data_IF_154028009975
#
_entry.id   IF_154028009975
#
_cell.length_a   1.000
_cell.length_b   1.000
_cell.length_c   1.000
_cell.angle_alpha   90.00
_cell.angle_beta   90.00
_cell.angle_gamma   90.00
#
_symmetry.space_group_name_H-M   'P 1'
#
loop_
_entity.id
_entity.type
_entity.pdbx_description
1 polymer ?
#
# COMPACT_ATOMS: atom_id res chain seq x y z
N UNK A 1 -19.24 7.54 -2.08
CA UNK A 1 -18.75 7.58 -3.70
C UNK A 1 -18.72 6.29 -4.61
N UNK A 2 -19.29 6.11 -6.19
CA UNK A 2 -19.39 5.40 -6.14
C UNK A 2 -17.51 3.64 -6.30
N UNK A 3 -17.43 2.77 -5.07
CA UNK A 3 -16.56 1.79 -5.16
C UNK A 3 -15.45 1.65 -6.75
N UNK A 4 -14.99 1.52 -6.86
CA UNK A 4 -14.24 1.88 -8.26
C UNK A 4 -14.63 0.31 -8.05
N UNK A 5 -14.71 -0.60 -9.35
CA UNK A 5 -14.64 -1.88 -9.57
C UNK A 5 -13.23 -2.19 -9.62
N UNK A 6 -12.87 -3.05 -9.54
CA UNK A 6 -11.58 -3.78 -9.55
C UNK A 6 -11.32 -3.71 -11.27
N UNK A 7 -10.50 -3.87 -11.81
CA UNK A 7 -9.61 -4.19 -13.02
C UNK A 7 -8.57 -4.07 -13.36
N UNK A 8 -8.44 -6.08 -12.43
CA UNK A 8 -7.37 -6.88 -12.53
C UNK A 8 -6.01 -6.52 -13.56
N UNK A 9 -6.69 -6.20 -14.99
CA UNK A 9 -6.10 -6.30 -16.22
C UNK A 9 -5.41 -5.36 -16.24
N UNK A 10 -5.98 -3.86 -16.12
CA UNK A 10 -5.27 -2.54 -15.42
C UNK A 10 -4.38 -2.62 -14.76
N UNK A 11 -4.74 -3.10 -13.25
CA UNK A 11 -4.01 -3.05 -11.84
C UNK A 11 -2.82 -4.17 -12.54
N UNK A 12 -2.68 -5.06 -12.86
CA UNK A 12 -1.42 -5.79 -13.32
C UNK A 12 -0.52 -5.76 -14.13
N UNK A 13 -0.87 -5.02 -15.25
CA UNK A 13 -0.21 -3.86 -15.91
C UNK A 13 0.51 -2.81 -15.17
N UNK A 14 0.33 -2.17 -14.34
CA UNK A 14 0.75 -0.94 -13.33
C UNK A 14 1.80 -1.72 -12.47
N UNK A 15 0.87 -2.65 -12.08
CA UNK A 15 1.64 -3.59 -11.02
C UNK A 15 2.93 -4.02 -11.42
N UNK A 16 3.57 -4.17 -12.83
CA UNK A 16 4.62 -4.82 -13.64
C UNK A 16 5.92 -3.40 -13.23
N UNK A 17 5.42 -2.35 -13.84
CA UNK A 17 5.81 -1.25 -14.16
C UNK A 17 6.60 -0.45 -12.81
N UNK A 18 5.35 -1.03 -11.45
CA UNK A 18 5.73 0.02 -10.15
C UNK A 18 6.65 -1.09 -9.35
N UNK A 19 6.82 -2.74 -9.83
CA UNK A 19 8.01 -3.39 -9.65
C UNK A 19 8.87 -3.37 -9.99
N UNK A 20 9.44 -2.82 -11.37
CA UNK A 20 10.43 -2.64 -12.34
C UNK A 20 10.76 -1.42 -11.58
N UNK A 21 10.16 -0.49 -11.58
CA UNK A 21 11.10 0.82 -10.63
C UNK A 21 11.70 0.75 -9.18
N UNK A 22 10.33 -0.31 -8.67
CA UNK A 22 10.98 -0.59 -7.01
C UNK A 22 12.27 -1.38 -7.16
N UNK A 23 12.35 -2.21 -8.27
CA UNK A 23 13.44 -3.34 -7.91
C UNK A 23 15.22 -2.52 -8.75
N UNK A 24 14.60 -1.32 -9.53
CA UNK A 24 15.56 -0.54 -10.01
C UNK A 24 16.18 0.23 -8.88
N UNK A 25 15.06 0.85 -8.04
CA UNK A 25 15.55 1.88 -6.64
C UNK A 25 16.43 0.86 -6.18
N UNK A 26 16.06 -0.53 -5.26
CA UNK A 26 16.74 -0.76 -4.69
C UNK A 26 18.12 -1.43 -5.49
N UNK A 27 18.06 -1.91 -6.78
CA UNK A 27 19.59 -2.08 -7.23
C UNK A 27 20.13 -0.74 -7.10
N UNK A 28 20.44 0.19 -7.15
CA UNK A 28 20.76 1.30 -7.00
C UNK A 28 21.28 1.98 -5.34
N UNK A 29 20.70 0.69 -4.46
CA UNK A 29 21.35 1.53 -3.43
C UNK A 29 22.78 0.75 -2.82
N UNK A 30 23.47 1.45 -1.62
CA UNK A 30 24.89 0.82 -1.02
C UNK A 30 24.07 -0.81 -0.37
N UNK A 31 25.07 -1.74 -0.37
CA UNK A 31 24.61 -2.78 -0.22
C UNK A 31 24.92 -2.91 1.82
N UNK A 32 25.17 -1.20 2.14
CA UNK A 32 25.41 -1.25 3.68
C UNK A 32 24.04 -0.29 3.68
N UNK A 33 23.44 0.42 2.99
CA UNK A 33 22.21 0.88 3.08
C UNK A 33 20.59 -0.13 3.59
N UNK A 34 20.77 -1.15 3.45
CA UNK A 34 19.71 -2.56 4.04
C UNK A 34 20.14 -2.36 5.32
N UNK A 35 20.55 -2.56 6.00
CA UNK A 35 20.29 -2.01 7.61
C UNK A 35 20.30 -0.63 8.18
N UNK A 36 20.30 0.17 7.08
CA UNK A 36 19.84 1.64 7.98
C UNK A 36 17.92 2.09 7.93
N UNK A 37 18.03 2.81 8.75
CA UNK A 37 16.44 2.61 9.18
C UNK A 37 15.65 3.09 8.07
N UNK A 38 14.53 2.59 7.96
CA UNK A 38 12.79 2.67 7.21
C UNK A 38 12.87 3.99 7.21
N UNK A 39 11.47 4.36 6.64
CA UNK A 39 10.67 5.23 7.46
C UNK A 39 9.61 4.67 8.00
N UNK A 40 8.98 3.11 8.34
CA UNK A 40 8.49 2.65 9.33
C UNK A 40 9.43 2.21 10.63
N UNK A 41 8.23 2.49 11.54
CA UNK A 41 9.18 2.51 13.40
C UNK A 41 9.63 1.01 13.48
N UNK A 42 10.86 1.19 13.94
CA UNK A 42 11.65 -0.41 14.22
C UNK A 42 11.84 -1.33 13.09
N UNK A 43 11.76 -0.63 11.82
CA UNK A 43 12.12 -1.50 10.76
C UNK A 43 13.48 -0.96 10.00
N UNK A 44 14.09 -1.71 9.67
CA UNK A 44 15.36 -1.03 8.37
C UNK A 44 14.64 -1.59 6.68
N UNK A 45 15.62 -0.92 5.92
CA UNK A 45 15.15 -0.95 4.93
C UNK A 45 15.14 -2.78 4.33
N UNK A 46 16.04 -3.64 4.76
CA UNK A 46 15.72 -4.98 4.85
C UNK A 46 14.67 -5.87 5.18
N UNK A 47 14.14 -5.02 6.35
CA UNK A 47 12.44 -5.54 6.65
C UNK A 47 11.26 -5.37 5.69
N UNK A 48 11.73 -4.41 4.86
CA UNK A 48 10.56 -3.56 3.60
C UNK A 48 10.93 -4.72 3.04
N UNK A 49 11.97 -4.60 2.39
CA UNK A 49 12.21 -5.75 1.52
C UNK A 49 12.16 -7.35 1.53
N UNK A 50 12.31 -7.79 2.81
CA UNK A 50 11.58 -9.21 3.33
C UNK A 50 10.36 -9.14 3.54
N UNK A 51 9.46 -8.17 4.00
CA UNK A 51 8.01 -7.99 4.25
C UNK A 51 7.81 -8.44 2.37
N UNK A 52 8.18 -7.19 1.70
CA UNK A 52 7.84 -7.16 0.31
C UNK A 52 7.73 -8.58 -0.92
N UNK A 53 9.21 -9.34 -0.10
CA UNK A 53 8.99 -10.62 -0.94
C UNK A 53 7.78 -11.96 -0.56
N UNK A 54 8.19 -11.63 0.85
CA UNK A 54 6.73 -12.40 1.82
C UNK A 54 5.35 -12.02 1.47
N UNK A 55 4.94 -10.71 1.34
CA UNK A 55 3.61 -10.57 0.78
C UNK A 55 3.55 -10.88 -0.28
N UNK A 56 4.40 -10.50 -1.41
CA UNK A 56 4.01 -11.17 -2.63
C UNK A 56 3.52 -12.51 -2.54
N UNK A 57 4.10 -13.68 -1.71
CA UNK A 57 4.01 -14.85 -1.81
C UNK A 57 2.74 -15.22 -1.11
N UNK A 58 2.40 -14.86 -0.02
CA UNK A 58 1.01 -14.54 0.46
C UNK A 58 0.06 -14.40 -0.69
N UNK A 59 0.30 -13.87 -1.30
CA UNK A 59 -1.09 -13.05 -2.10
C UNK A 59 -0.86 -14.34 -3.58
N UNK A 60 0.29 -15.11 -3.68
CA UNK A 60 0.33 -16.65 -5.02
C UNK A 60 -0.84 -17.05 -3.81
N UNK A 61 -0.96 -17.72 -2.77
CA UNK A 61 -1.69 -18.20 -1.99
C UNK A 61 -2.68 -17.88 -2.13
N UNK A 62 -3.74 -16.79 -2.31
CA UNK A 62 -5.21 -16.63 -2.93
C UNK A 62 -5.24 -16.62 -3.82
N UNK A 63 -4.59 -16.25 -4.83
CA UNK A 63 -4.67 -16.90 -6.12
C UNK A 63 -4.72 -18.42 -6.72
N UNK A 64 -3.85 -19.17 -5.89
CA UNK A 64 -3.58 -20.63 -5.86
C UNK A 64 -5.27 -20.67 -4.96
N UNK A 65 -5.65 -20.63 -3.99
CA UNK A 65 -7.11 -20.49 -3.47
C UNK A 65 -8.28 -20.07 -4.58
N UNK A 66 -8.13 -19.05 -5.20
CA UNK A 66 -9.21 -18.17 -6.51
C UNK A 66 -9.22 -19.41 -7.07
N UNK A 67 -8.07 -20.25 -7.76
CA UNK A 67 -8.02 -20.91 -8.49
C UNK A 67 -9.01 -21.88 -8.74
N UNK A 68 -8.53 -22.91 -7.32
CA UNK A 68 -8.58 -23.88 -7.36
C UNK A 68 -10.04 -24.37 -6.74
N UNK A 69 -10.68 -23.23 -5.50
CA UNK A 69 -11.05 -23.55 -4.73
C UNK A 69 -11.07 -24.28 -3.33
N UNK A 70 -10.00 -24.34 -3.19
CA UNK A 70 -9.30 -25.01 -2.13
C UNK A 70 -8.66 -23.86 -1.22
N UNK A 71 -9.12 -23.89 0.43
CA UNK A 71 -8.36 -22.64 0.91
C UNK A 71 -6.90 -23.05 1.40
N UNK A 72 -6.47 -21.81 1.01
CA UNK A 72 -4.94 -21.62 0.95
C UNK A 72 -4.46 -20.53 1.68
N UNK A 73 -4.34 -20.10 2.71
CA UNK A 73 -4.37 -19.20 3.63
C UNK A 73 -2.56 -18.00 3.34
N UNK A 74 -2.80 -17.17 3.02
CA UNK A 74 -1.62 -15.97 3.28
C UNK A 74 -0.35 -16.77 4.03
N UNK A 75 -1.19 -16.81 5.06
CA UNK A 75 0.56 -17.37 5.98
C UNK A 75 0.29 -18.73 6.62
N UNK A 76 1.12 -19.53 6.85
CA UNK A 76 0.38 -20.61 7.83
C UNK A 76 0.65 -20.06 9.51
N UNK A 77 0.53 -18.94 9.82
CA UNK A 77 0.26 -18.31 10.60
C UNK A 77 0.90 -16.95 10.79
N UNK A 78 0.34 -16.37 11.67
CA UNK A 78 0.74 -14.74 11.96
C UNK A 78 2.32 -14.74 12.49
N UNK A 79 2.40 -15.59 13.42
CA UNK A 79 4.15 -15.33 14.37
C UNK A 79 4.69 -15.93 12.99
N UNK A 80 3.93 -16.49 11.78
CA UNK A 80 5.37 -17.43 10.61
C UNK A 80 5.54 -16.17 10.04
N UNK A 81 4.94 -14.88 9.73
CA UNK A 81 5.14 -14.26 9.05
C UNK A 81 5.58 -13.43 9.53
N UNK A 82 5.53 -12.98 10.85
CA UNK A 82 6.99 -12.27 11.84
C UNK A 82 8.17 -12.54 11.53
N UNK A 83 8.35 -13.88 11.90
CA UNK A 83 9.40 -14.27 12.04
C UNK A 83 10.19 -14.45 10.14
N UNK A 84 9.02 -14.75 9.41
CA UNK A 84 10.10 -14.42 8.04
C UNK A 84 10.93 -13.54 7.36
N UNK A 85 9.93 -12.08 7.67
CA UNK A 85 10.84 -10.87 8.06
C UNK A 85 11.54 -10.47 8.64
N UNK A 86 11.74 -10.92 9.77
CA UNK A 86 12.36 -11.09 11.12
C UNK A 86 14.34 -11.51 10.81
N UNK A 87 13.89 -12.86 10.13
CA UNK A 87 14.86 -13.58 9.61
C UNK A 87 15.54 -13.08 8.07
N UNK A 88 14.99 -12.53 7.57
CA UNK A 88 14.81 -12.05 5.77
C UNK A 88 15.28 -11.40 6.09
N UNK A 89 15.52 -10.16 6.77
CA UNK A 89 15.57 -8.31 7.17
C UNK A 89 17.44 -8.17 7.06
N UNK A 90 18.22 -8.96 7.74
CA UNK A 90 19.37 -9.19 7.64
C UNK A 90 20.44 -9.81 6.59
N UNK A 91 19.31 -10.51 5.55
CA UNK A 91 20.39 -10.62 3.84
C UNK A 91 21.00 -9.56 3.63
N UNK A 92 21.95 -10.06 2.48
CA UNK A 92 22.82 -8.86 1.96
C UNK A 92 21.79 -8.32 1.24
N UNK A 93 22.11 -7.28 0.16
CA UNK A 93 21.19 -6.71 -1.49
C UNK A 93 20.99 -7.51 -2.42
N UNK A 94 22.06 -8.16 -2.85
CA UNK A 94 21.75 -9.01 -3.51
C UNK A 94 21.05 -10.06 -3.58
N UNK A 95 20.61 -10.73 -2.33
CA UNK A 95 19.71 -11.75 -2.14
C UNK A 95 18.21 -11.39 -1.85
N UNK A 96 18.07 -10.33 -1.51
CA UNK A 96 16.85 -9.41 -1.40
C UNK A 96 16.21 -9.20 -3.07
N UNK A 97 17.00 -8.70 -3.87
CA UNK A 97 16.83 -8.34 -4.93
C UNK A 97 16.82 -9.43 -5.88
N UNK A 98 17.01 -10.60 -5.76
CA UNK A 98 16.76 -11.97 -6.09
C UNK A 98 15.27 -12.46 -5.57
N UNK A 99 15.39 -12.59 -4.36
CA UNK A 99 13.97 -13.03 -3.68
C UNK A 99 12.86 -11.74 -4.09
N UNK A 100 13.31 -10.53 -4.15
CA UNK A 100 12.16 -9.57 -4.65
C UNK A 100 11.63 -9.65 -5.76
N UNK A 101 12.61 -10.38 -7.02
CA UNK A 101 12.41 -10.83 -8.57
C UNK A 101 11.46 -12.12 -8.86
N UNK A 102 11.95 -13.34 -7.86
CA UNK A 102 11.62 -14.40 -7.46
C UNK A 102 10.23 -14.52 -7.33
N UNK A 103 9.54 -13.56 -6.10
CA UNK A 103 8.66 -13.45 -5.79
C UNK A 103 7.03 -13.15 -6.58
N UNK A 104 7.91 -11.90 -7.04
CA UNK A 104 6.98 -10.89 -8.05
C UNK A 104 6.80 -11.67 -9.20
N UNK A 105 8.03 -12.84 -9.85
CA UNK A 105 7.66 -13.29 -11.07
C UNK A 105 6.37 -14.73 -10.91
N UNK A 106 7.00 -15.22 -9.46
CA UNK A 106 5.94 -16.19 -9.45
C UNK A 106 3.85 -15.00 -9.04
N UNK A 107 4.44 -14.27 -8.89
CA UNK A 107 2.70 -13.41 -8.08
C UNK A 107 2.04 -13.15 -10.03
N UNK A 108 3.40 -12.86 -10.50
CA UNK A 108 2.69 -12.75 -12.35
C UNK A 108 2.03 -13.61 -12.93
N UNK A 109 3.24 -14.52 -12.61
CA UNK A 109 2.63 -15.94 -13.36
C UNK A 109 1.13 -16.51 -12.70
N UNK A 110 0.84 -16.20 -11.07
CA UNK A 110 -0.32 -16.52 -10.52
C UNK A 110 -1.87 -15.92 -11.10
N UNK A 111 -1.07 -14.66 -11.78
CA UNK A 111 -2.31 -13.29 -11.87
C UNK A 111 -2.64 -13.95 -13.46
N UNK A 112 -2.09 -14.38 -14.40
CA UNK A 112 -1.67 -14.98 -15.83
C UNK A 112 -2.14 -16.36 -15.94
N UNK A 113 -2.18 -16.98 -14.90
CA UNK A 113 -2.87 -18.14 -15.13
C UNK A 113 -4.56 -18.52 -14.32
N UNK A 114 -4.71 -17.29 -13.98
CA UNK A 114 -6.16 -16.83 -12.98
C UNK A 114 -7.38 -17.01 -14.33
N UNK A 115 -8.08 -18.17 -14.91
CA UNK A 115 -8.91 -18.30 -15.15
C UNK A 115 -10.16 -16.73 -14.88
N UNK A 116 -10.18 -16.28 -16.37
CA UNK A 116 -11.51 -15.16 -16.44
C UNK A 116 -12.86 -15.38 -14.92
N UNK A 117 -13.14 -16.47 -15.30
CA UNK A 117 -14.47 -16.47 -14.46
C UNK A 117 -14.08 -16.92 -12.68
N UNK A 118 -12.46 -16.66 -12.78
CA UNK A 118 -12.55 -17.11 -11.17
C UNK A 118 -11.48 -15.64 -10.57
N UNK A 119 -12.03 -14.66 -11.29
CA UNK A 119 -11.90 -13.14 -10.51
C UNK A 119 -12.77 -12.76 -9.97
N UNK A 120 -14.01 -13.37 -9.88
CA UNK A 120 -14.92 -13.19 -8.70
C UNK A 120 -14.89 -14.19 -7.34
N UNK A 121 -13.85 -15.25 -7.54
CA UNK A 121 -13.75 -16.02 -6.61
C UNK A 121 -13.52 -15.09 -5.28
N UNK A 122 -14.04 -15.66 -4.40
CA UNK A 122 -13.67 -14.91 -2.60
C UNK A 122 -12.68 -15.55 -2.04
N UNK A 123 -11.82 -14.60 -1.43
CA UNK A 123 -10.82 -15.56 -0.88
C UNK A 123 -10.55 -14.76 0.56
N UNK A 124 -9.87 -15.08 1.92
CA UNK A 124 -10.09 -14.28 3.04
C UNK A 124 -8.44 -14.10 3.17
N UNK A 125 -8.02 -12.61 3.35
CA UNK A 125 -7.47 -12.13 4.38
C UNK A 125 -7.17 -12.29 5.20
N UNK A 126 -5.37 -12.26 5.75
CA UNK A 126 -5.42 -12.98 7.28
C UNK A 126 -5.85 -11.90 8.39
N UNK A 127 -6.14 -10.67 8.12
CA UNK A 127 -7.22 -10.28 8.79
C UNK A 127 -8.39 -10.35 9.08
N UNK A 128 -9.08 -11.61 8.28
CA UNK A 128 -10.39 -11.98 8.35
C UNK A 128 -11.48 -11.09 7.16
N UNK A 129 -10.72 -10.28 6.48
CA UNK A 129 -11.43 -9.62 5.62
C UNK A 129 -11.55 -10.64 3.91
N UNK A 130 -12.76 -10.38 3.78
CA UNK A 130 -13.24 -11.17 2.18
C UNK A 130 -12.89 -10.54 1.13
N UNK A 131 -12.53 -10.54 0.08
CA UNK A 131 -11.95 -9.96 -1.21
C UNK A 131 -12.33 -10.28 -2.54
N UNK A 132 -13.03 -9.93 -3.54
CA UNK A 132 -12.26 -10.72 -4.87
C UNK A 132 -11.06 -10.87 -4.97
N UNK A 133 -11.01 -12.46 -5.80
CA UNK A 133 -9.52 -11.99 -6.14
C UNK A 133 -9.17 -11.11 -7.16
N UNK A 134 -10.10 -10.24 -7.86
CA UNK A 134 -10.00 -9.29 -8.65
C UNK A 134 -9.33 -8.61 -8.33
N UNK A 135 -9.40 -8.21 -6.84
CA UNK A 135 -8.54 -6.83 -5.81
C UNK A 135 -7.20 -7.47 -5.74
N UNK A 136 -6.56 -8.42 -5.82
CA UNK A 136 -5.33 -8.56 -5.47
C UNK A 136 -3.99 -7.86 -5.96
N UNK A 137 -4.43 -7.59 -7.03
CA UNK A 137 -3.85 -6.80 -8.18
C UNK A 137 -3.24 -5.39 -7.80
N UNK A 138 -4.22 -4.84 -7.23
CA UNK A 138 -4.00 -3.17 -6.82
C UNK A 138 -3.82 -3.78 -5.32
N UNK A 139 -4.49 -4.31 -4.52
CA UNK A 139 -3.70 -4.70 -2.98
C UNK A 139 -1.94 -4.73 -3.21
N UNK A 140 -1.57 -5.72 -4.00
CA UNK A 140 -0.21 -5.43 -4.91
C UNK A 140 0.41 -4.37 -4.57
N UNK A 141 -0.02 -3.53 -5.75
CA UNK A 141 0.16 -2.17 -5.95
C UNK A 141 0.37 -1.32 -4.95
N UNK A 142 -0.56 -1.16 -3.89
CA UNK A 142 -0.58 -0.50 -2.59
C UNK A 142 0.74 -0.90 -2.19
N UNK A 143 0.85 -2.12 -1.85
CA UNK A 143 1.85 -2.70 -0.78
C UNK A 143 3.54 -2.08 -1.54
N UNK A 144 3.73 -2.35 -3.33
CA UNK A 144 4.74 -1.56 -3.94
C UNK A 144 5.04 0.05 -3.37
N UNK A 145 3.96 1.02 -3.53
CA UNK A 145 3.72 2.04 -4.30
C UNK A 145 3.81 2.69 -2.48
N UNK A 146 3.52 2.32 -1.49
CA UNK A 146 3.42 3.27 0.03
C UNK A 146 5.15 2.37 0.51
N UNK A 147 5.61 0.87 0.28
CA UNK A 147 6.64 0.50 1.00
C UNK A 147 8.13 1.09 -0.21
N UNK A 148 7.99 1.38 -1.12
CA UNK A 148 8.75 2.36 -2.26
C UNK A 148 8.96 3.36 -1.19
N UNK A 149 7.95 4.40 -0.78
CA UNK A 149 8.37 5.60 -0.16
C UNK A 149 8.64 5.41 1.09
N UNK A 150 8.33 4.19 1.70
CA UNK A 150 8.80 3.52 2.96
C UNK A 150 10.34 2.99 3.36
N UNK A 151 10.43 2.40 2.19
CA UNK A 151 12.51 2.63 2.15
C UNK A 151 13.15 3.86 2.35
N UNK A 152 12.60 5.13 2.58
CA UNK A 152 12.96 6.59 2.86
C UNK A 152 14.75 6.82 2.00
N UNK A 153 14.00 6.42 0.70
CA UNK A 153 14.98 6.67 -0.30
C UNK A 153 14.34 7.92 -1.33
N UNK A 154 14.67 8.59 -2.56
CA UNK A 154 14.10 9.70 -3.39
C UNK A 154 13.23 9.49 -4.01
N UNK A 155 12.20 8.23 -3.50
CA UNK A 155 10.84 8.12 -4.19
C UNK A 155 10.25 8.53 -2.84
N UNK A 156 8.59 9.73 -3.08
CA UNK A 156 8.02 9.72 -2.21
C UNK A 156 6.54 9.94 -2.90
N UNK A 157 5.88 10.15 -2.39
CA UNK A 157 4.32 10.13 -2.45
C UNK A 157 4.16 11.07 -3.82
N UNK A 158 5.11 12.12 -4.10
CA UNK A 158 5.11 13.00 -5.15
C UNK A 158 5.63 12.36 -6.62
N UNK A 159 5.44 10.92 -6.26
CA UNK A 159 5.92 9.90 -7.55
C UNK A 159 5.12 9.39 -7.61
N UNK A 160 4.17 9.12 -6.90
CA UNK A 160 2.75 8.22 -7.24
C UNK A 160 2.37 8.65 -8.89
N UNK A 161 1.80 7.64 -9.17
CA UNK A 161 0.68 7.83 -10.15
C UNK A 161 -0.87 8.98 -10.11
N UNK A 162 -0.92 9.62 -10.84
CA UNK A 162 -2.06 10.69 -10.28
C UNK A 162 -3.56 9.67 -10.58
N UNK A 163 -3.92 8.65 -11.04
CA UNK A 163 -4.79 8.02 -10.70
C UNK A 163 -5.31 7.37 -9.70
N UNK A 164 -3.70 6.56 -9.11
CA UNK A 164 -3.20 5.59 -7.53
C UNK A 164 -4.13 6.83 -6.70
N UNK A 165 -3.22 7.58 -7.29
CA UNK A 165 -3.26 8.66 -6.00
C UNK A 165 -4.64 8.56 -5.94
N UNK A 166 -5.11 9.32 -6.81
CA UNK A 166 -6.92 9.69 -6.83
C UNK A 166 -7.66 8.56 -5.94
N UNK A 167 -7.54 7.50 -6.69
CA UNK A 167 -8.19 6.08 -6.04
C UNK A 167 -7.86 6.48 -4.58
N UNK A 168 -6.69 5.91 -4.44
CA UNK A 168 -6.08 5.54 -2.84
C UNK A 168 -6.42 6.37 -1.68
N UNK A 169 -6.28 8.13 -1.95
CA UNK A 169 -6.71 9.11 -0.95
C UNK A 169 -8.43 8.80 -0.92
N UNK A 170 -9.37 8.73 -2.09
CA UNK A 170 -10.78 8.58 -2.09
C UNK A 170 -11.05 7.28 -0.87
N UNK A 171 -10.24 6.03 -1.07
CA UNK A 171 -10.13 4.77 -0.30
C UNK A 171 -9.81 4.86 1.14
N UNK A 172 -9.45 5.60 1.35
CA UNK A 172 -9.15 6.48 2.86
C UNK A 172 -9.72 7.30 3.68
N UNK A 173 -10.23 8.03 2.69
CA UNK A 173 -11.32 9.38 2.69
C UNK A 173 -12.19 8.67 3.31
N UNK A 174 -13.08 7.39 2.82
CA UNK A 174 -13.95 6.86 2.64
C UNK A 174 -14.10 6.17 3.99
N UNK A 175 -12.76 5.42 3.95
CA UNK A 175 -12.59 4.47 5.45
C UNK A 175 -12.96 5.65 6.85
N UNK A 176 -12.37 6.86 7.07
CA UNK A 176 -11.92 7.92 7.78
C UNK A 176 -13.21 8.45 7.80
N UNK A 177 -14.17 8.98 6.75
CA UNK A 177 -15.46 9.58 7.15
C UNK A 177 -16.34 8.31 8.02
N UNK A 178 -16.59 9.35 9.22
CA UNK A 178 -17.82 9.08 10.42
C UNK A 178 -17.40 8.63 10.89
N UNK A 179 -16.27 8.02 11.40
CA UNK A 179 -15.10 7.35 12.56
C UNK A 179 -15.21 8.25 13.10
N UNK A 180 -15.60 7.57 14.76
CA UNK A 180 -15.80 8.42 16.08
C UNK A 180 -14.25 8.70 16.38
N UNK A 181 -13.80 7.88 16.25
CA UNK A 181 -11.60 8.36 16.71
C UNK A 181 -11.23 8.74 15.98
N UNK A 182 -11.58 9.49 14.49
CA UNK A 182 -10.75 10.64 14.19
C UNK A 182 -11.45 11.95 14.17
N UNK A 183 -10.40 12.68 13.95
CA UNK A 183 -10.33 13.98 14.19
C UNK A 183 -11.58 14.86 12.75
N UNK A 184 -12.28 15.87 13.27
CA UNK A 184 -13.61 15.79 11.87
C UNK A 184 -12.42 17.07 11.22
N UNK A 185 -12.27 16.84 9.98
CA UNK A 185 -11.61 17.60 9.17
C UNK A 185 -12.09 17.70 7.89
N UNK A 186 -12.04 19.24 7.22
CA UNK A 186 -12.27 18.83 5.80
C UNK A 186 -10.78 19.17 4.72
N UNK A 187 -10.85 17.94 3.89
CA UNK A 187 -9.92 18.44 3.41
C UNK A 187 -10.47 18.12 1.47
N UNK A 188 -9.48 19.17 1.06
CA UNK A 188 -9.55 20.06 0.40
C UNK A 188 -8.16 19.88 -0.87
N UNK A 189 -8.29 19.50 -2.06
CA UNK A 189 -7.59 19.10 -3.13
C UNK A 189 -7.44 20.35 -3.83
N UNK A 190 -6.14 21.10 -3.82
CA UNK A 190 -6.20 22.17 -4.49
C UNK A 190 -6.64 22.67 -5.74
N UNK A 191 -5.80 21.23 -6.46
CA UNK A 191 -5.37 20.59 -7.51
C UNK A 191 -6.72 20.73 -8.43
N UNK A 192 -7.89 19.65 -7.88
CA UNK A 192 -8.87 19.12 -8.12
C UNK A 192 -10.27 20.41 -8.05
N UNK A 193 -10.42 20.55 -6.76
CA UNK A 193 -10.80 21.49 -6.14
C UNK A 193 -11.82 20.86 -5.18
N UNK A 194 -12.01 19.26 -5.56
CA UNK A 194 -12.80 18.44 -4.65
C UNK A 194 -12.61 18.51 -3.27
N UNK A 195 -13.26 18.46 -2.65
CA UNK A 195 -13.29 18.41 -1.30
C UNK A 195 -14.24 16.97 -0.44
N UNK A 196 -13.60 16.60 0.98
CA UNK A 196 -14.23 15.47 1.93
C UNK A 196 -14.36 16.18 2.93
N UNK A 197 -14.91 15.42 4.12
CA UNK A 197 -15.11 15.23 5.21
C UNK A 197 -14.50 14.20 5.23
N UNK A 198 -13.56 13.84 6.60
CA UNK A 198 -13.16 12.78 7.58
C UNK A 198 -13.59 12.96 9.21
N UNK A 199 -13.54 11.90 9.79
CA UNK A 199 -14.43 12.06 10.89
C UNK A 199 -15.33 12.47 11.14
N UNK A 200 -16.23 12.16 12.26
CA UNK A 200 -17.71 11.90 12.55
C UNK A 200 -18.70 13.38 12.66
N UNK A 201 -17.95 14.08 12.51
CA UNK A 201 -18.71 15.75 12.26
C UNK A 201 -18.87 16.24 10.92
N UNK A 202 -20.24 16.43 10.41
CA UNK A 202 -20.92 17.28 8.92
C UNK A 202 -20.16 18.25 8.53
N UNK A 203 -20.07 19.20 9.67
CA UNK A 203 -19.43 20.86 9.43
C UNK A 203 -17.91 20.55 10.46
N UNK A 204 -16.87 20.17 10.25
CA UNK A 204 -15.60 20.45 10.70
C UNK A 204 -15.16 21.62 10.52
N UNK A 205 -14.62 22.73 11.22
CA UNK A 205 -14.15 24.10 11.88
C UNK A 205 -12.67 23.94 10.87
N UNK A 206 -11.84 22.80 10.74
CA UNK A 206 -10.88 22.50 10.21
C UNK A 206 -10.87 22.33 8.78
N UNK A 207 -10.05 23.25 8.07
CA UNK A 207 -9.91 22.78 6.57
C UNK A 207 -8.50 22.47 6.94
N UNK A 208 -7.73 21.65 5.98
CA UNK A 208 -6.51 21.00 5.54
C UNK A 208 -6.82 21.11 3.86
N UNK A 209 -5.54 21.74 3.57
CA UNK A 209 -5.74 21.86 2.16
C UNK A 209 -4.32 21.70 0.90
N UNK A 210 -3.97 21.00 -0.11
CA UNK A 210 -2.59 21.00 -0.57
C UNK A 210 -3.14 20.25 -1.63
N UNK A 211 -2.07 19.33 -2.55
CA UNK A 211 -2.01 19.11 -3.83
C UNK A 211 -2.43 17.50 -3.26
N UNK A 212 -2.99 16.54 -4.13
CA UNK A 212 -3.46 15.25 -3.96
C UNK A 212 -2.09 14.65 -2.83
N UNK A 213 -1.21 14.51 -3.69
CA UNK A 213 -0.27 13.61 -3.19
C UNK A 213 0.30 14.26 -1.81
N UNK A 214 -0.19 15.29 -1.54
CA UNK A 214 0.48 15.74 0.19
C UNK A 214 -0.47 15.34 1.17
N UNK A 215 -1.90 15.65 0.34
CA UNK A 215 -3.07 15.03 1.37
C UNK A 215 -2.74 13.22 1.33
N UNK A 216 -2.25 12.54 0.22
CA UNK A 216 -2.33 11.51 0.44
C UNK A 216 -1.51 10.86 1.15
N UNK A 217 -0.03 11.75 1.55
CA UNK A 217 1.17 11.13 2.17
C UNK A 217 0.62 11.67 3.61
N UNK A 218 -0.22 12.78 3.85
CA UNK A 218 -0.80 12.91 5.51
C UNK A 218 -1.69 11.80 5.93
N UNK A 219 -2.52 11.87 4.65
CA UNK A 219 -3.60 10.78 5.57
C UNK A 219 -2.97 9.09 5.43
N UNK A 220 -2.16 9.04 5.14
CA UNK A 220 -1.74 7.60 4.86
C UNK A 220 -0.04 7.46 6.07
N UNK A 221 -0.30 8.92 6.93
CA UNK A 221 1.10 8.69 7.71
C UNK A 221 2.24 8.77 7.30
N UNK A 222 2.17 9.03 6.32
CA UNK A 222 3.82 9.34 5.34
C UNK A 222 4.30 10.40 5.33
N UNK A 223 3.92 11.46 5.70
CA UNK A 223 4.19 13.21 6.08
C UNK A 223 3.75 13.26 7.60
N UNK A 224 3.87 14.62 7.86
CA UNK A 224 3.11 15.00 9.14
C UNK A 224 2.36 16.80 8.50
N UNK A 225 2.41 16.54 6.89
CA UNK A 225 1.40 17.87 6.28
C UNK A 225 1.86 18.89 6.03
N UNK A 226 3.72 18.92 5.87
CA UNK A 226 4.48 19.96 5.74
C UNK A 226 4.35 20.66 4.55
N UNK A 227 3.64 19.84 3.56
CA UNK A 227 3.28 21.01 2.19
C UNK A 227 1.63 21.33 2.27
N UNK A 228 0.97 21.04 3.70
CA UNK A 228 -0.04 21.51 3.73
C UNK A 228 -0.95 22.27 4.28
N UNK A 229 -1.99 22.73 3.95
CA UNK A 229 -2.36 24.58 4.33
C UNK A 229 -3.31 23.63 5.52
N UNK A 230 -3.42 24.41 6.70
CA UNK A 230 -4.22 24.42 7.61
C UNK A 230 -5.23 25.68 7.46
N UNK A 231 -6.57 25.78 8.15
CA UNK A 231 -7.56 26.61 8.38
C UNK A 231 -8.67 26.50 9.50
N UNK A 232 -8.58 27.06 10.74
CA UNK A 232 -7.33 27.89 10.96
C UNK A 232 -6.50 27.48 11.29
N UNK A 233 -5.18 28.60 11.13
CA UNK A 233 -4.22 27.75 11.37
C UNK A 233 -3.38 27.25 13.17
N UNK A 234 -3.71 26.23 12.86
CA UNK A 234 -3.28 24.47 13.82
C UNK A 234 -2.24 23.29 13.63
N UNK A 235 -1.96 23.13 14.41
CA UNK A 235 -1.57 21.62 14.00
C UNK A 235 -2.11 20.66 13.47
N UNK A 236 -1.92 19.84 12.42
CA UNK A 236 -2.61 19.18 11.91
C UNK A 236 -3.00 17.87 13.19
N UNK A 237 -3.85 17.49 12.74
CA UNK A 237 -4.16 15.87 13.48
C UNK A 237 -3.17 14.60 13.31
N UNK A 238 -3.14 14.04 14.32
CA UNK A 238 -2.56 12.83 14.11
C UNK A 238 -3.90 11.59 13.34
N UNK A 239 -3.50 11.02 12.62
CA UNK A 239 -4.26 9.94 12.01
C UNK A 239 -4.30 9.02 12.63
N UNK A 240 -5.25 7.90 12.82
CA UNK A 240 -5.11 6.23 12.54
C UNK A 240 -3.94 6.13 11.53
N UNK A 241 -3.28 4.65 11.80
CA UNK A 241 -2.30 4.08 11.03
C UNK A 241 -3.37 3.09 9.98
N UNK A 242 -3.04 3.16 8.69
CA UNK A 242 -3.96 2.20 7.98
C UNK A 242 -3.73 0.93 8.28
N UNK A 243 -4.92 0.34 8.31
CA UNK A 243 -4.69 -1.01 8.30
C UNK A 243 -4.43 -1.93 7.99
#
# INVERSE_FOLDING_TARGET
MSVQRPDPDHDAAELRGATERLIETVAAMSPSSVAEPSRLPGWSRGHVLAHLARNADSLVNLMVWARTGEETPQYESGDRRDKDIEEGAGRPLAEHLDDLRASADRLALAIEELPPRNWAAQVAMRSGRVIAAAEIPYLRLMEIYFHHVDLGLEYTCAHLPEDFATRELGAIIDDLSGHEGVAAVRIHDTGSGEKWVIGAADEPELTVGGPRHALLAWVSGRSGGEDLTAHPDVPLPVLPPLG
#
